data_IF_481321910901
#
_entry.id   IF_481321910901
#
_cell.length_a   1.000
_cell.length_b   1.000
_cell.length_c   1.000
_cell.angle_alpha   90.00
_cell.angle_beta   90.00
_cell.angle_gamma   90.00
#
_symmetry.space_group_name_H-M   'P 1'
#
loop_
_entity.id
_entity.type
_entity.pdbx_description
1 polymer ?
#
# COMPACT_ATOMS: atom_id res chain seq x y z
N UNK A 1 4.57 2.33 8.81
CA UNK A 1 5.66 1.39 9.62
C UNK A 1 6.31 0.77 9.37
N UNK A 2 6.01 0.39 7.98
CA UNK A 2 6.70 -0.52 7.18
C UNK A 2 6.35 -0.85 5.23
N UNK A 3 7.10 -0.62 4.85
CA UNK A 3 7.32 -0.81 3.25
C UNK A 3 8.19 -0.64 1.98
N UNK A 4 7.95 -2.16 1.81
CA UNK A 4 8.78 -2.87 0.91
C UNK A 4 9.49 -4.13 1.47
N UNK A 5 10.75 -4.69 0.72
CA UNK A 5 10.48 -6.43 0.84
C UNK A 5 10.93 -7.04 2.30
N UNK A 6 11.67 -5.93 3.19
CA UNK A 6 11.73 -6.68 4.43
C UNK A 6 10.36 -6.59 5.53
N UNK A 7 9.03 -6.38 4.78
CA UNK A 7 8.23 -6.40 5.20
C UNK A 7 6.81 -4.91 5.61
N UNK A 8 5.75 -5.18 4.97
CA UNK A 8 4.82 -4.28 5.18
C UNK A 8 3.54 -4.00 5.72
N UNK A 9 3.92 -2.68 6.36
CA UNK A 9 2.51 -2.76 7.20
C UNK A 9 2.42 -1.31 7.69
N UNK A 10 0.73 -0.94 7.31
CA UNK A 10 1.15 0.95 7.03
C UNK A 10 -0.74 0.88 8.10
N UNK A 11 -0.36 2.04 8.66
CA UNK A 11 -1.73 2.48 9.56
C UNK A 11 -2.12 3.21 9.12
N UNK A 12 -3.49 3.19 8.84
CA UNK A 12 -4.12 4.24 8.85
C UNK A 12 -5.96 4.58 9.74
N UNK A 13 -5.16 5.97 10.69
CA UNK A 13 -6.71 6.36 11.27
C UNK A 13 -7.64 7.35 10.19
N UNK A 14 -9.06 7.11 9.88
CA UNK A 14 -9.96 8.07 8.90
C UNK A 14 -10.83 8.52 10.67
N UNK A 15 -11.48 9.38 10.41
CA UNK A 15 -12.43 10.01 11.15
C UNK A 15 -12.71 8.86 12.89
N UNK A 16 -11.13 9.06 13.42
CA UNK A 16 -11.16 8.27 14.82
C UNK A 16 -11.47 6.16 14.44
N UNK A 17 -11.83 5.86 13.21
CA UNK A 17 -11.74 4.87 12.44
C UNK A 17 -9.99 4.10 12.49
N UNK A 18 -9.68 2.86 13.05
CA UNK A 18 -8.20 2.81 12.92
C UNK A 18 -8.06 1.45 12.24
N UNK A 19 -7.46 1.44 10.82
CA UNK A 19 -7.34 0.35 10.18
C UNK A 19 -5.55 0.03 9.77
N UNK A 20 -5.25 -1.24 9.91
CA UNK A 20 -4.23 -2.11 9.28
C UNK A 20 -4.11 -2.51 8.43
N UNK A 21 -3.14 -1.99 7.31
CA UNK A 21 -3.17 -2.30 6.07
C UNK A 21 -1.79 -3.53 5.86
N UNK A 22 -1.69 -4.61 5.80
CA UNK A 22 -0.77 -5.89 6.16
C UNK A 22 0.02 -5.81 7.15
N UNK A 23 0.29 -7.09 7.59
CA UNK A 23 0.73 -7.53 9.06
C UNK A 23 2.52 -7.87 8.20
N UNK A 24 3.26 -7.15 7.40
CA UNK A 24 3.94 -7.92 7.51
C UNK A 24 5.38 -8.10 8.18
N UNK A 25 5.50 -7.70 9.22
CA UNK A 25 6.56 -6.66 10.09
C UNK A 25 6.40 -7.91 11.39
N UNK A 26 7.56 -7.92 12.10
CA UNK A 26 7.63 -8.61 13.49
C UNK A 26 6.56 -7.88 14.35
N UNK A 27 5.84 -8.81 15.67
CA UNK A 27 4.99 -8.20 16.14
C UNK A 27 5.54 -7.31 16.96
N UNK A 28 6.64 -7.68 17.30
CA UNK A 28 6.96 -6.08 17.86
C UNK A 28 6.99 -5.07 17.71
N UNK A 29 7.78 -5.04 16.50
CA UNK A 29 7.64 -3.98 15.60
C UNK A 29 6.21 -3.24 15.73
N UNK A 30 5.45 -3.55 15.23
CA UNK A 30 4.11 -2.96 14.96
C UNK A 30 3.27 -2.68 16.15
N UNK A 31 3.82 -3.91 16.88
CA UNK A 31 3.05 -3.33 18.70
C UNK A 31 3.92 -1.90 18.68
N UNK A 32 5.40 -1.83 19.09
CA UNK A 32 5.78 -0.75 19.07
C UNK A 32 5.45 0.46 18.51
N UNK A 33 5.19 0.47 16.87
CA UNK A 33 4.52 1.27 16.23
C UNK A 33 3.15 1.84 16.41
N UNK A 34 2.31 1.15 16.80
CA UNK A 34 1.14 1.04 17.21
C UNK A 34 0.79 2.12 18.42
N UNK A 35 1.87 1.42 19.35
CA UNK A 35 1.91 2.48 20.62
C UNK A 35 2.49 3.65 20.47
N UNK A 36 3.19 3.59 19.46
CA UNK A 36 3.92 5.43 19.36
C UNK A 36 2.80 6.35 19.28
N UNK A 37 1.74 5.61 18.63
CA UNK A 37 0.25 6.32 17.57
C UNK A 37 -0.62 6.42 19.04
N UNK A 38 -0.39 6.00 20.13
CA UNK A 38 -1.33 5.53 21.42
C UNK A 38 -2.46 4.39 21.41
N UNK A 39 -2.17 3.33 19.98
CA UNK A 39 -3.18 2.50 19.72
C UNK A 39 -2.44 1.03 20.07
N UNK A 40 -3.16 0.17 19.97
CA UNK A 40 -3.12 -1.07 20.66
C UNK A 40 -3.66 -2.01 19.47
N UNK A 41 -3.42 -3.60 19.31
CA UNK A 41 -3.87 -4.59 18.58
C UNK A 41 -5.34 -4.65 18.85
N UNK A 42 -5.48 -4.92 19.58
CA UNK A 42 -7.07 -4.83 20.53
C UNK A 42 -8.26 -3.75 19.80
N UNK A 43 -7.15 -2.42 19.59
CA UNK A 43 -8.65 -1.05 19.89
C UNK A 43 -8.09 -1.11 17.76
N UNK A 44 -7.96 -1.92 17.23
CA UNK A 44 -8.13 -1.41 15.81
C UNK A 44 -9.94 -2.17 14.91
N UNK A 45 -10.17 -1.20 14.32
CA UNK A 45 -11.52 -1.61 13.78
C UNK A 45 -11.46 -2.54 12.93
N UNK A 46 -10.53 -2.52 11.71
CA UNK A 46 -10.25 -3.37 10.86
C UNK A 46 -8.42 -3.60 10.73
N UNK A 47 -8.74 -4.90 9.93
CA UNK A 47 -7.36 -5.49 9.43
C UNK A 47 -7.90 -5.90 7.80
N UNK A 48 -6.56 -4.92 6.97
CA UNK A 48 -6.51 -5.77 5.15
C UNK A 48 -5.63 -5.82 4.96
N UNK A 49 -5.42 -6.91 4.33
CA UNK A 49 -4.59 -7.80 3.73
C UNK A 49 -4.68 -7.39 2.14
N UNK A 50 -3.70 -7.00 1.68
CA UNK A 50 -3.05 -7.20 0.25
C UNK A 50 -3.18 -8.47 -0.53
N UNK A 51 -2.64 -9.07 -0.25
CA UNK A 51 -1.99 -10.52 -1.23
C UNK A 51 -1.32 -11.28 0.19
N UNK A 52 -0.80 -12.22 -0.56
CA UNK A 52 -0.41 -13.48 0.85
C UNK A 52 0.67 -14.21 0.67
N UNK A 53 2.13 -12.92 -0.11
CA UNK A 53 3.25 -12.92 0.18
C UNK A 53 3.77 -12.63 1.90
N UNK A 54 4.85 -13.40 1.65
CA UNK A 54 5.41 -13.52 3.36
C UNK A 54 5.86 -12.59 3.81
N UNK A 55 6.25 -11.40 2.93
CA UNK A 55 6.69 -9.96 3.50
C UNK A 55 5.07 -8.41 3.76
N UNK A 56 4.06 -9.71 3.73
CA UNK A 56 2.86 -8.88 3.56
C UNK A 56 2.08 -9.76 5.08
N UNK A 57 2.26 -10.38 5.45
CA UNK A 57 1.91 -11.68 6.19
C UNK A 57 2.66 -12.23 7.48
N UNK A 58 3.95 -12.34 7.81
CA UNK A 58 4.88 -12.95 8.27
C UNK A 58 4.32 -12.83 9.81
N UNK A 59 3.94 -11.64 10.38
CA UNK A 59 3.83 -11.58 11.65
C UNK A 59 2.10 -11.79 12.02
N UNK A 60 1.65 -12.19 11.03
CA UNK A 60 0.13 -12.13 11.46
C UNK A 60 -0.45 -13.36 12.39
N UNK A 61 0.98 -14.39 12.34
CA UNK A 61 0.59 -15.69 13.14
C UNK A 61 0.39 -15.03 14.78
N UNK A 62 1.43 -14.10 15.31
CA UNK A 62 1.49 -13.51 15.90
C UNK A 62 0.39 -12.79 16.91
N UNK A 63 0.24 -11.42 15.82
CA UNK A 63 -0.33 -10.45 15.80
C UNK A 63 -1.89 -10.95 16.04
N UNK A 64 -2.05 -11.72 14.81
CA UNK A 64 -3.78 -12.36 14.65
C UNK A 64 -4.03 -12.91 15.84
N UNK A 65 -3.67 -13.11 17.10
CA UNK A 65 -4.39 -13.47 18.51
C UNK A 65 -4.61 -12.15 19.03
N UNK A 66 -4.34 -10.94 19.35
CA UNK A 66 -4.75 -9.77 19.32
C UNK A 66 -5.73 -9.37 18.90
N UNK A 67 -6.09 -9.30 17.81
CA UNK A 67 -6.91 -8.46 16.64
C UNK A 67 -8.22 -8.89 17.15
N UNK A 68 -9.93 -8.14 17.88
CA UNK A 68 -10.87 -7.79 18.08
C UNK A 68 -11.76 -7.36 17.02
N UNK A 69 -10.93 -7.43 15.79
CA UNK A 69 -11.93 -6.80 14.58
C UNK A 69 -12.05 -7.56 13.20
N UNK A 70 -12.83 -7.53 12.16
CA UNK A 70 -12.96 -8.32 11.08
C UNK A 70 -11.24 -8.03 10.49
N UNK A 71 -10.99 -9.32 9.60
CA UNK A 71 -10.05 -9.22 9.03
C UNK A 71 -10.46 -9.86 7.42
N UNK A 72 -9.76 -8.38 6.65
CA UNK A 72 -10.57 -7.93 5.34
C UNK A 72 -10.00 -8.68 3.87
N UNK A 73 -9.88 -9.39 3.29
CA UNK A 73 -9.09 -9.44 2.03
C UNK A 73 -9.82 -10.07 0.44
N UNK A 74 -9.11 -10.40 -0.29
CA UNK A 74 -9.62 -11.00 -1.29
C UNK A 74 -10.34 -12.43 -1.31
N UNK A 75 -11.20 -12.56 -1.72
CA UNK A 75 -11.77 -14.39 -1.86
C UNK A 75 -10.43 -15.33 -2.13
N UNK A 76 -10.01 -15.26 -3.10
CA UNK A 76 -8.37 -16.17 -2.95
C UNK A 76 -7.81 -16.26 -1.75
N UNK A 77 -7.19 -14.89 -1.10
CA UNK A 77 -6.59 -14.81 0.10
C UNK A 77 -7.20 -15.56 1.00
N UNK A 78 -8.37 -15.56 1.18
CA UNK A 78 -9.44 -15.91 2.11
C UNK A 78 -9.17 -17.24 2.34
N UNK A 79 -8.93 -18.05 1.26
CA UNK A 79 -8.89 -19.62 0.73
C UNK A 79 -7.75 -19.84 1.38
N UNK A 80 -6.62 -19.11 1.02
CA UNK A 80 -4.99 -19.46 2.00
C UNK A 80 -5.02 -19.17 3.62
N UNK A 81 -5.75 -18.20 4.13
CA UNK A 81 -5.47 -17.80 5.89
C UNK A 81 -6.97 -18.27 6.34
N UNK A 82 -7.54 -18.88 5.47
CA UNK A 82 -8.96 -19.89 6.65
C UNK A 82 -8.91 -20.21 7.93
N UNK A 83 -7.88 -20.19 8.39
CA UNK A 83 -7.76 -20.37 9.60
C UNK A 83 -7.73 -18.87 10.16
N UNK A 84 -7.52 -18.03 9.91
CA UNK A 84 -8.27 -16.39 10.37
C UNK A 84 -9.37 -16.22 10.69
N UNK A 85 -9.78 -16.84 9.78
CA UNK A 85 -11.93 -16.96 9.46
C UNK A 85 -11.95 -15.23 8.99
N UNK A 86 -10.85 -14.78 7.87
CA UNK A 86 -11.16 -13.66 7.24
C UNK A 86 -12.47 -13.74 6.25
N UNK A 87 -13.09 -12.13 6.45
CA UNK A 87 -14.26 -11.64 5.77
C UNK A 87 -13.30 -11.53 3.79
N UNK A 88 -14.48 -11.87 2.96
CA UNK A 88 -14.24 -11.67 1.36
C UNK A 88 -14.62 -10.32 1.22
N UNK A 89 -13.76 -9.33 0.42
CA UNK A 89 -14.05 -8.04 -0.09
C UNK A 89 -14.63 -8.37 -1.45
N UNK A 90 -15.60 -7.68 -1.37
CA UNK A 90 -16.74 -7.58 -2.76
C UNK A 90 -15.30 -6.53 -3.73
N UNK A 91 -15.22 -7.78 -4.95
CA UNK A 91 -14.58 -6.50 -5.98
C UNK A 91 -15.24 -5.58 -6.50
N UNK A 92 -14.69 -4.36 -7.13
CA UNK A 92 -14.89 -3.15 -7.50
C UNK A 92 -16.44 -2.73 -7.25
N UNK A 93 -16.46 -2.41 -5.97
CA UNK A 93 -18.24 -2.31 -5.41
C UNK A 93 -17.64 -1.93 -3.89
N UNK A 94 -17.95 -0.65 -3.37
CA UNK A 94 -17.78 0.13 -1.97
C UNK A 94 -18.36 -0.93 -1.35
N UNK A 95 -18.13 -1.43 -0.08
CA UNK A 95 -18.19 -2.35 0.85
C UNK A 95 -18.08 -1.74 2.47
N UNK A 96 -19.24 -1.42 3.43
CA UNK A 96 -18.47 -0.98 4.58
C UNK A 96 -17.92 -1.55 5.35
N UNK A 97 -16.73 -1.12 5.93
CA UNK A 97 -15.80 -2.11 6.50
C UNK A 97 -15.38 -1.97 8.52
N UNK A 98 -16.13 -0.69 8.61
CA UNK A 98 -16.54 -0.50 10.08
C UNK A 98 -17.86 1.31 9.42
N UNK A 99 -17.97 1.58 10.57
CA UNK A 99 -19.19 2.88 10.59
C UNK A 99 -18.64 4.27 9.68
N UNK A 100 -19.04 4.22 9.16
CA UNK A 100 -18.38 5.69 7.94
C UNK A 100 -17.36 5.64 7.04
N UNK A 101 -17.02 4.02 7.39
CA UNK A 101 -15.67 3.87 6.31
C UNK A 101 -15.95 2.97 5.22
N UNK A 102 -16.15 3.34 3.81
CA UNK A 102 -16.50 2.32 2.93
C UNK A 102 -14.80 1.81 2.12
N UNK A 103 -14.79 0.62 1.28
CA UNK A 103 -13.77 0.27 0.82
C UNK A 103 -14.08 -0.25 -0.42
N UNK A 104 -13.53 0.32 -1.55
CA UNK A 104 -13.30 -0.42 -2.66
C UNK A 104 -12.17 -1.31 -3.29
N UNK A 105 -11.83 -2.28 -3.13
CA UNK A 105 -11.28 -3.19 -3.50
C UNK A 105 -10.93 -3.43 -5.14
N UNK A 106 -9.70 -3.54 -5.78
CA UNK A 106 -9.21 -3.64 -6.84
C UNK A 106 -8.25 -4.11 -7.00
N UNK A 107 -8.10 -5.23 -8.35
CA UNK A 107 -6.97 -6.09 -8.65
C UNK A 107 -6.01 -5.49 -9.01
N UNK A 108 -4.60 -5.73 -8.18
CA UNK A 108 -3.26 -5.61 -9.15
C UNK A 108 -3.01 -5.97 -9.72
N UNK A 109 -2.11 -5.58 -10.28
CA UNK A 109 -0.77 -6.48 -11.27
C UNK A 109 0.36 -7.21 -11.20
N UNK A 110 0.19 -8.34 -10.22
CA UNK A 110 1.56 -8.41 -9.45
C UNK A 110 1.29 -10.19 -9.51
N UNK A 111 2.43 -10.76 -9.49
CA UNK A 111 2.44 -12.09 -9.26
C UNK A 111 1.91 -12.97 -8.48
N UNK A 112 1.02 -12.69 -7.25
CA UNK A 112 0.49 -13.09 -6.19
C UNK A 112 -1.12 -13.25 -6.89
N UNK A 113 -1.96 -14.47 -6.92
CA UNK A 113 -3.18 -14.60 -7.04
C UNK A 113 -4.02 -13.95 -5.91
N UNK A 114 -5.03 -12.75 -6.43
CA UNK A 114 -5.68 -12.33 -5.47
C UNK A 114 -5.43 -11.35 -4.86
N UNK A 115 -3.64 -10.54 -5.06
CA UNK A 115 -3.54 -9.55 -4.60
C UNK A 115 -4.37 -8.45 -5.28
N UNK A 116 -4.56 -7.25 -4.68
CA UNK A 116 -5.81 -6.04 -4.30
C UNK A 116 -5.08 -4.95 -3.46
N UNK A 117 -5.41 -3.69 -4.27
CA UNK A 117 -4.99 -2.72 -3.60
C UNK A 117 -6.79 -2.02 -3.34
N UNK A 118 -6.67 -0.62 -2.07
CA UNK A 118 -7.90 0.08 -1.88
C UNK A 118 -8.08 1.10 -2.51
N UNK A 119 -9.15 1.46 -2.28
CA UNK A 119 -9.54 2.92 -2.23
C UNK A 119 -10.72 2.55 -0.99
N UNK A 120 -10.44 3.75 0.01
CA UNK A 120 -11.17 4.14 1.42
C UNK A 120 -11.92 5.43 0.75
N UNK A 121 -13.53 5.90 0.70
CA UNK A 121 -14.06 6.74 1.01
C UNK A 121 -14.86 6.64 2.12
N UNK A 122 -14.91 8.13 2.77
CA UNK A 122 -15.25 8.49 4.10
C UNK A 122 -15.48 9.76 4.28
N UNK A 123 -16.63 10.56 5.25
CA UNK A 123 -17.02 11.22 5.24
C UNK A 123 -15.69 12.60 5.59
N UNK A 124 -15.47 13.59 4.20
CA UNK A 124 -14.57 14.32 4.51
C UNK A 124 -13.14 13.96 3.29
N UNK A 125 -13.41 12.78 2.75
CA UNK A 125 -12.24 12.54 1.63
C UNK A 125 -12.49 11.30 1.16
N UNK A 126 -11.43 10.95 0.61
CA UNK A 126 -11.03 9.58 0.15
C UNK A 126 -9.28 9.13 -0.19
N UNK A 127 -9.05 8.32 0.38
CA UNK A 127 -7.94 7.81 0.35
C UNK A 127 -7.23 6.71 -0.39
N UNK A 128 -6.47 6.03 -1.27
CA UNK A 128 -6.44 5.40 -2.07
C UNK A 128 -4.75 4.72 -1.59
N UNK A 129 -4.50 3.14 -1.87
CA UNK A 129 -3.54 2.44 -1.29
C UNK A 129 -3.29 1.51 -2.20
N UNK A 130 -2.32 1.36 -3.32
CA UNK A 130 -1.89 1.22 -4.58
C UNK A 130 0.27 0.42 -4.48
N UNK A 131 -0.01 -0.60 -3.90
CA UNK A 131 1.61 -1.27 -3.85
C UNK A 131 1.72 -2.78 -4.15
N UNK A 132 2.45 -3.19 -4.39
CA UNK A 132 2.50 -4.53 -5.63
C UNK A 132 1.86 -4.69 -6.80
N UNK A 133 2.22 -3.42 -7.61
CA UNK A 133 1.91 -3.76 -8.81
C UNK A 133 3.06 -3.42 -10.33
N UNK A 134 2.97 -4.05 -11.21
CA UNK A 134 3.94 -3.96 -12.10
C UNK A 134 3.16 -3.10 -13.35
N UNK A 135 2.06 -3.02 -13.02
CA UNK A 135 1.95 -1.27 -13.87
C UNK A 135 0.25 -1.10 -13.52
N UNK A 136 -0.10 0.16 -13.52
CA UNK A 136 -1.55 0.94 -13.62
C UNK A 136 -2.37 1.06 -14.84
N UNK A 137 -3.28 -0.60 -14.68
CA UNK A 137 -4.50 -0.72 -15.22
C UNK A 137 -5.40 1.07 -15.62
N UNK A 138 -6.41 0.74 -17.13
CA UNK A 138 -6.98 2.31 -16.59
C UNK A 138 -8.51 1.80 -15.74
N UNK A 139 -8.47 0.78 -15.42
CA UNK A 139 -9.38 0.35 -14.05
C UNK A 139 -8.98 1.05 -12.98
N UNK A 140 -7.86 0.56 -12.85
CA UNK A 140 -6.41 1.21 -11.39
C UNK A 140 -7.18 2.69 -11.10
N UNK A 141 -6.39 3.30 -12.85
CA UNK A 141 -7.13 4.85 -13.06
C UNK A 141 -8.23 5.26 -12.68
N UNK A 142 -9.27 4.39 -12.99
CA UNK A 142 -10.93 4.58 -12.94
C UNK A 142 -10.98 4.78 -11.25
N UNK A 143 -10.60 3.88 -10.57
CA UNK A 143 -11.30 3.61 -9.31
C UNK A 143 -10.17 4.39 -8.21
N UNK A 144 -9.18 4.99 -8.59
CA UNK A 144 -8.45 6.19 -7.88
C UNK A 144 -8.82 7.28 -8.21
N UNK A 145 -8.98 7.56 -9.42
CA UNK A 145 -9.28 9.22 -9.71
C UNK A 145 -10.03 9.69 -8.51
N UNK A 146 -9.72 10.68 -8.38
CA UNK A 146 -9.95 11.75 -7.63
C UNK A 146 -9.96 11.19 -5.89
N UNK A 147 -9.19 10.21 -5.67
CA UNK A 147 -8.92 10.39 -4.27
C UNK A 147 -7.53 11.17 -4.22
N UNK A 148 -7.84 12.14 -2.65
CA UNK A 148 -7.82 12.95 -2.21
C UNK A 148 -5.70 12.87 -1.81
N UNK A 149 -5.98 11.72 -1.36
CA UNK A 149 -4.94 11.25 -0.99
C UNK A 149 -4.32 9.72 -1.45
N UNK A 150 -3.34 9.58 -2.14
CA UNK A 150 -2.52 8.35 -2.60
C UNK A 150 -1.51 7.68 -2.03
N UNK A 151 -1.44 6.26 -1.98
CA UNK A 151 -0.19 5.77 -1.22
C UNK A 151 0.22 4.91 -2.85
N UNK A 152 0.91 5.18 -3.32
CA UNK A 152 1.82 4.53 -4.56
C UNK A 152 2.70 3.68 -4.75
N UNK A 153 2.98 2.75 -5.21
CA UNK A 153 4.63 2.32 -5.05
C UNK A 153 5.09 2.92 -6.57
N UNK A 154 6.85 3.15 -5.70
CA UNK A 154 7.58 3.35 -6.49
C UNK A 154 8.83 2.82 -6.27
N UNK A 155 9.06 1.41 -6.90
CA UNK A 155 9.63 0.62 -6.58
C UNK A 155 11.22 0.57 -6.69
N UNK A 156 11.67 0.99 -7.77
CA UNK A 156 13.06 0.73 -8.35
C UNK A 156 13.40 1.91 -8.93
N UNK A 157 14.19 2.56 -9.56
CA UNK A 157 14.88 3.00 -10.68
C UNK A 157 15.57 2.06 -11.28
N UNK A 158 15.33 2.23 -12.51
CA UNK A 158 15.19 1.45 -13.85
C UNK A 158 16.92 1.44 -14.31
N UNK A 159 17.50 2.22 -13.42
CA UNK A 159 18.87 2.27 -13.87
C UNK A 159 20.10 1.51 -12.99
N UNK A 160 19.46 1.63 -11.92
CA UNK A 160 20.44 0.85 -10.60
C UNK A 160 19.57 -0.56 -10.55
N UNK A 161 18.56 -1.04 -11.00
CA UNK A 161 17.97 -2.52 -10.91
C UNK A 161 18.89 -3.05 -11.94
N UNK A 162 19.09 -2.29 -13.31
CA UNK A 162 19.69 -3.14 -14.51
C UNK A 162 21.27 -3.37 -14.20
N UNK A 163 21.48 -2.01 -13.62
CA UNK A 163 23.80 -2.17 -12.97
C UNK A 163 23.67 -3.36 -11.22
N UNK A 164 22.34 -3.55 -10.86
CA UNK A 164 22.62 -3.82 -9.62
C UNK A 164 23.20 -5.33 -9.52
N UNK A 165 23.10 -5.72 -8.05
CA UNK A 165 23.40 -7.22 -7.80
C UNK A 165 22.18 -8.34 -8.28
N UNK A 166 21.08 -8.09 -8.19
CA UNK A 166 20.12 -8.94 -8.74
C UNK A 166 20.00 -10.22 -9.88
N UNK A 167 20.34 -11.18 -9.82
CA UNK A 167 19.98 -12.28 -10.80
C UNK A 167 19.10 -11.63 -11.96
N UNK A 168 19.67 -12.09 -13.12
CA UNK A 168 19.04 -11.57 -14.47
C UNK A 168 17.31 -12.08 -14.47
N UNK A 169 17.20 -13.41 -13.76
CA UNK A 169 15.80 -13.96 -13.78
C UNK A 169 14.74 -13.23 -12.84
N UNK A 170 15.71 -12.44 -11.84
CA UNK A 170 14.61 -11.54 -10.52
C UNK A 170 14.93 -9.97 -11.21
N UNK A 171 15.91 -9.60 -12.11
CA UNK A 171 15.71 -8.14 -12.92
C UNK A 171 14.65 -8.32 -13.83
N UNK A 172 14.56 -9.62 -14.44
CA UNK A 172 12.99 -9.77 -15.51
C UNK A 172 11.58 -9.78 -14.96
N UNK A 173 11.54 -10.30 -13.73
CA UNK A 173 10.19 -10.59 -12.61
C UNK A 173 10.31 -9.29 -12.34
N UNK A 174 11.00 -8.31 -11.86
CA UNK A 174 10.89 -7.08 -11.64
C UNK A 174 10.39 -6.00 -12.37
N UNK A 175 10.82 -6.24 -13.46
CA UNK A 175 10.37 -5.18 -14.76
C UNK A 175 9.77 -5.54 -15.72
N UNK A 176 8.30 -6.83 -15.41
CA UNK A 176 7.74 -7.11 -15.69
C UNK A 176 5.60 -6.54 -15.74
N UNK A 177 5.39 -6.62 -16.40
CA UNK A 177 3.89 -6.50 -16.07
C UNK A 177 3.47 -6.35 -14.43
N UNK A 178 3.80 -7.70 -13.86
CA UNK A 178 3.30 -8.12 -12.75
C UNK A 178 4.55 -8.38 -11.56
N UNK A 179 5.35 -7.35 -12.16
CA UNK A 179 6.34 -7.14 -11.34
C UNK A 179 5.87 -6.03 -9.86
N UNK A 180 6.92 -4.86 -10.29
CA UNK A 180 6.84 -4.02 -9.49
C UNK A 180 7.14 -2.72 -10.10
N UNK A 181 6.44 -1.41 -9.87
CA UNK A 181 6.21 -0.14 -10.85
C UNK A 181 7.80 0.58 -10.38
N UNK A 182 8.55 0.90 -11.45
CA UNK A 182 9.55 1.68 -11.66
C UNK A 182 9.10 3.18 -10.58
N UNK A 183 10.32 4.08 -11.14
CA UNK A 183 10.17 5.45 -10.47
C UNK A 183 9.75 5.84 -11.69
N UNK A 184 10.03 6.16 -12.87
CA UNK A 184 9.65 6.69 -14.19
C UNK A 184 8.45 6.44 -14.38
N UNK A 185 7.52 5.57 -14.39
CA UNK A 185 6.37 4.59 -14.36
C UNK A 185 5.37 5.33 -13.02
N UNK A 186 5.65 5.27 -12.24
CA UNK A 186 5.23 6.12 -10.62
C UNK A 186 4.98 7.50 -11.07
N UNK A 187 6.19 8.08 -11.57
CA UNK A 187 6.28 9.49 -11.90
C UNK A 187 5.19 10.06 -12.98
N UNK A 188 4.49 9.29 -14.42
CA UNK A 188 3.95 9.25 -14.89
C UNK A 188 1.96 9.32 -14.05
N UNK A 189 2.14 7.83 -13.56
CA UNK A 189 0.99 7.93 -12.52
C UNK A 189 0.77 8.99 -12.05
N UNK A 190 1.99 9.55 -10.69
CA UNK A 190 1.45 10.49 -10.27
C UNK A 190 1.17 11.50 -10.80
N UNK A 191 1.54 11.65 -12.18
CA UNK A 191 0.92 13.38 -12.28
C UNK A 191 -0.40 12.67 -12.99
N UNK A 192 -0.42 11.95 -13.91
CA UNK A 192 -2.45 11.17 -14.06
C UNK A 192 -3.18 11.59 -12.81
N UNK A 193 -2.80 11.52 -11.87
CA UNK A 193 -3.66 11.29 -10.59
C UNK A 193 -3.65 12.96 -9.94
N UNK A 194 -2.81 13.59 -9.82
CA UNK A 194 -2.56 14.88 -9.62
C UNK A 194 -3.37 15.90 -10.73
N UNK A 195 -3.47 15.50 -11.63
CA UNK A 195 -4.26 16.15 -12.82
C UNK A 195 -6.03 15.76 -12.19
N UNK A 196 -6.51 14.79 -11.97
CA UNK A 196 -7.25 14.44 -11.32
C UNK A 196 -7.81 14.47 -10.07
N UNK A 197 -7.20 15.37 -9.37
CA UNK A 197 -7.58 15.73 -7.69
C UNK A 197 -6.95 15.88 -6.80
N UNK A 198 -5.34 14.56 -7.01
CA UNK A 198 -5.04 14.01 -6.09
C UNK A 198 -4.05 15.35 -5.74
N UNK A 199 -4.41 15.38 -3.87
CA UNK A 199 -3.36 16.84 -3.34
C UNK A 199 -1.96 15.79 -2.45
N UNK A 200 -2.34 14.67 -2.16
CA UNK A 200 -1.58 14.20 -1.48
C UNK A 200 -1.06 12.82 -1.72
N UNK A 201 0.66 13.14 -2.52
CA UNK A 201 1.14 11.58 -2.79
C UNK A 201 2.14 10.98 -1.85
N UNK A 202 2.41 9.66 -1.77
CA UNK A 202 3.14 8.94 -0.86
C UNK A 202 3.62 7.74 -1.91
N UNK A 203 4.83 7.96 -1.67
CA UNK A 203 5.63 6.98 -2.57
C UNK A 203 6.16 5.98 -1.48
N UNK A 204 5.53 4.75 -1.98
CA UNK A 204 5.97 3.43 -1.11
C UNK A 204 6.73 2.62 -1.97
N UNK A 205 6.99 1.17 -0.89
CA UNK A 205 7.39 -0.09 -1.26
C UNK A 205 8.66 0.44 -1.92
N UNK A 206 9.53 1.04 -1.64
CA UNK A 206 10.54 1.41 -2.26
C UNK A 206 11.88 -0.30 -2.28
N UNK A 207 12.89 -0.49 -3.05
CA UNK A 207 13.72 -1.46 -3.06
C UNK A 207 15.06 -0.76 -2.24
N UNK A 208 15.68 -1.55 -1.21
CA UNK A 208 16.52 -1.13 -0.99
C UNK A 208 18.05 -1.11 -1.74
N UNK A 209 17.87 -2.33 -2.23
CA UNK A 209 18.90 -2.45 -3.58
C UNK A 209 19.07 -1.88 -5.01
N UNK A 210 17.69 -1.43 -5.18
CA UNK A 210 17.48 -0.43 -6.60
C UNK A 210 17.25 0.79 -6.37
N UNK A 211 16.96 1.29 -5.20
CA UNK A 211 16.12 2.81 -5.49
C UNK A 211 16.85 3.54 -3.97
N UNK A 212 16.71 4.77 -4.20
CA UNK A 212 16.98 6.17 -3.62
C UNK A 212 15.97 6.78 -3.10
N UNK A 213 15.21 6.98 -1.80
CA UNK A 213 14.44 7.59 -1.33
C UNK A 213 14.29 9.12 -2.35
N UNK A 214 15.83 9.84 -2.15
CA UNK A 214 15.76 11.31 -2.92
C UNK A 214 15.61 10.76 -4.77
N UNK A 215 15.91 10.00 -4.77
CA UNK A 215 15.99 9.08 -6.57
C UNK A 215 14.94 9.47 -6.90
N UNK A 216 13.63 8.35 -6.31
CA UNK A 216 12.52 8.63 -6.49
C UNK A 216 11.48 9.79 -6.02
N UNK A 217 11.92 10.44 -5.39
CA UNK A 217 11.43 11.90 -5.03
C UNK A 217 11.64 12.20 -6.63
N UNK A 218 12.88 12.51 -6.29
CA UNK A 218 13.70 14.06 -7.75
C UNK A 218 12.98 13.44 -9.26
N UNK A 219 12.78 11.65 -9.43
CA UNK A 219 12.08 11.36 -10.77
C UNK A 219 10.66 11.98 -11.06
N UNK A 220 9.90 11.49 -9.53
CA UNK A 220 8.36 11.98 -9.43
C UNK A 220 8.19 13.27 -9.57
N UNK A 221 8.82 14.22 -8.61
CA UNK A 221 8.84 15.64 -8.64
C UNK A 221 8.69 16.38 -10.23
N UNK A 222 9.80 15.70 -11.24
CA UNK A 222 10.13 16.53 -12.26
C UNK A 222 8.56 15.96 -13.34
N UNK A 223 7.80 15.28 -13.04
CA UNK A 223 6.54 15.26 -13.71
C UNK A 223 5.52 16.06 -12.98
N UNK A 224 5.69 16.48 -11.58
CA UNK A 224 4.54 17.15 -10.98
C UNK A 224 4.55 18.89 -10.93
N UNK A 225 5.53 18.98 -12.04
CA UNK A 225 5.97 20.75 -11.81
C UNK A 225 4.76 21.37 -12.02
N UNK A 226 3.78 21.18 -12.63
CA UNK A 226 2.26 22.31 -12.90
C UNK A 226 1.12 21.74 -12.01
N UNK A 227 1.78 21.17 -10.80
CA UNK A 227 0.09 20.31 -10.14
C UNK A 227 1.17 20.99 -8.64
N UNK A 228 -0.15 21.14 -7.64
CA UNK A 228 -0.04 21.63 -6.47
C UNK A 228 -0.13 20.43 -5.57
N UNK A 229 0.90 19.67 -5.48
CA UNK A 229 0.77 17.84 -4.61
C UNK A 229 1.91 17.61 -3.97
N UNK A 230 1.12 17.71 -2.46
CA UNK A 230 2.27 17.68 -1.28
C UNK A 230 2.74 15.57 -1.23
N UNK A 231 4.54 15.87 -2.16
CA UNK A 231 5.06 14.59 -2.45
C UNK A 231 5.72 14.16 -1.37
N UNK A 232 5.34 12.95 -0.90
CA UNK A 232 6.43 12.30 0.78
C UNK A 232 6.44 10.90 -0.03
N UNK A 233 7.89 10.69 0.61
CA UNK A 233 8.71 9.02 0.35
C UNK A 233 8.22 8.73 2.06
N UNK A 234 7.59 7.24 1.87
CA UNK A 234 7.24 6.42 3.09
C UNK A 234 8.57 5.77 3.33
N UNK A 235 9.54 5.90 4.19
CA UNK A 235 10.65 5.11 4.45
C UNK A 235 10.45 3.87 5.30
N UNK A 236 11.42 2.99 5.60
CA UNK A 236 10.95 1.12 6.33
C UNK A 236 11.31 1.71 7.31
N UNK A 237 10.80 1.54 8.76
CA UNK A 237 10.83 1.99 10.07
C UNK A 237 10.64 3.34 10.61
N UNK A 238 10.08 4.14 9.54
CA UNK A 238 9.46 5.38 9.98
C UNK A 238 7.97 5.07 10.48
N UNK A 239 7.85 5.25 11.95
CA UNK A 239 6.86 5.56 12.68
C UNK A 239 6.49 6.78 12.80
N UNK A 240 6.69 7.28 11.65
CA UNK A 240 6.08 9.01 11.78
C UNK A 240 4.89 9.37 11.36
N UNK A 241 3.57 10.11 12.52
CA UNK A 241 2.37 9.95 11.71
C UNK A 241 2.33 11.13 11.33
N UNK A 242 1.46 10.97 9.99
CA UNK A 242 1.08 12.14 8.90
C UNK A 242 -0.05 12.39 8.90
N UNK A 243 -0.56 13.30 9.74
CA UNK A 243 -1.42 13.97 9.45
C UNK A 243 -2.14 14.25 8.04
N UNK A 244 -3.23 15.00 7.71
CA UNK A 244 -3.84 15.13 6.61
C UNK A 244 -4.95 15.82 7.08
N UNK A 245 -5.12 17.17 6.56
CA UNK A 245 -6.04 18.21 6.85
C UNK A 245 -6.64 18.62 5.56
#
# INVERSE_FOLDING_TARGET
>A
MGSGSSGNCFYLEINGKRLLIDVGLPARTIRNALKSVGTRFEDLDAVLITHTHSDHIRGLEVCGKYFRCPMYMSEVSCARLFRYSPVPLPMERPFEITDGVKVTAFDTSHDCPGSIGFRFDYEGGSFGYATDLGCVTERIRDILSGCESLVIESNHDTTMLRNGPYPYVLKRRILSEKGHLSNEDCADVAAFFAHNGTRNIFLAHLSRENNDPKVARETVEKKLTDCEVCLRVLLEGCSKLICLE
#
